data_IF_790308260348
#
_entry.id   IF_790308260348
#
_cell.length_a   1.000
_cell.length_b   1.000
_cell.length_c   1.000
_cell.angle_alpha   90.00
_cell.angle_beta   90.00
_cell.angle_gamma   90.00
#
_symmetry.space_group_name_H-M   'P 1'
#
loop_
_entity.id
_entity.type
_entity.pdbx_description
1 polymer ?
#
# COMPACT_ATOMS: atom_id res chain seq x y z
N UNK A 1 -18.84 -31.01 -10.03
CA UNK A 1 -18.46 -29.38 -10.14
C UNK A 1 -18.31 -28.68 -9.55
N UNK A 2 -19.55 -28.17 -8.98
CA UNK A 2 -19.28 -28.10 -6.87
C UNK A 2 -18.20 -27.96 -6.08
N UNK A 3 -17.71 -29.36 -6.07
CA UNK A 3 -16.83 -29.47 -5.37
C UNK A 3 -15.65 -28.80 -6.06
N UNK A 4 -14.75 -29.11 -6.89
CA UNK A 4 -13.51 -28.57 -7.80
C UNK A 4 -14.13 -27.05 -8.12
N UNK A 5 -14.69 -26.43 -7.82
CA UNK A 5 -14.81 -25.42 -7.61
C UNK A 5 -14.73 -24.48 -6.46
N UNK A 6 -14.85 -25.13 -5.32
CA UNK A 6 -14.39 -24.53 -4.13
C UNK A 6 -12.83 -24.90 -3.73
N UNK A 7 -12.23 -25.57 -4.50
CA UNK A 7 -10.81 -26.53 -4.09
C UNK A 7 -9.91 -25.28 -4.85
N UNK A 8 -10.62 -24.73 -5.97
CA UNK A 8 -10.10 -23.64 -6.72
C UNK A 8 -9.93 -22.11 -6.34
N UNK A 9 -11.07 -22.02 -5.65
CA UNK A 9 -11.59 -20.67 -4.88
C UNK A 9 -10.49 -20.59 -3.39
N UNK A 10 -10.23 -21.65 -3.13
CA UNK A 10 -9.35 -22.03 -1.56
C UNK A 10 -8.00 -21.77 -2.17
N UNK A 11 -7.23 -22.36 -3.48
CA UNK A 11 -6.53 -21.87 -3.31
C UNK A 11 -5.90 -20.25 -3.98
N UNK A 12 -6.91 -19.85 -4.30
CA UNK A 12 -7.07 -18.05 -5.09
C UNK A 12 -7.43 -17.37 -3.27
N UNK A 13 -7.32 -18.19 -2.48
CA UNK A 13 -7.54 -17.20 -0.94
C UNK A 13 -6.24 -17.52 -0.57
N UNK A 14 -5.34 -18.57 -0.30
CA UNK A 14 -3.95 -18.65 -0.10
C UNK A 14 -3.07 -17.11 -0.33
N UNK A 15 -3.37 -16.52 0.68
CA UNK A 15 -2.71 -14.75 0.73
C UNK A 15 -1.31 -15.05 1.16
N UNK A 16 -0.32 -14.22 0.94
CA UNK A 16 1.20 -14.35 0.86
C UNK A 16 1.56 -13.65 2.37
N UNK A 17 1.95 -14.66 3.30
CA UNK A 17 1.98 -14.08 4.59
C UNK A 17 3.42 -14.07 4.77
N UNK A 18 3.95 -12.87 5.37
CA UNK A 18 5.42 -12.23 6.04
C UNK A 18 5.73 -12.84 7.24
N UNK A 19 6.71 -13.81 7.28
CA UNK A 19 6.99 -13.98 8.80
C UNK A 19 8.22 -13.74 9.23
N UNK A 20 8.49 -13.07 10.78
CA UNK A 20 9.85 -12.83 11.37
C UNK A 20 10.51 -14.14 11.34
N UNK A 21 11.56 -13.99 10.93
CA UNK A 21 12.49 -15.49 11.25
C UNK A 21 14.15 -14.78 11.19
N UNK A 22 14.54 -15.34 12.84
CA UNK A 22 16.19 -15.05 12.71
C UNK A 22 17.09 -15.07 11.39
N UNK A 23 18.04 -14.37 11.73
CA UNK A 23 18.97 -14.21 10.45
C UNK A 23 20.02 -15.26 10.55
N UNK A 24 21.05 -15.23 9.61
CA UNK A 24 21.96 -16.71 9.90
C UNK A 24 22.96 -15.53 10.98
N UNK A 25 23.13 -16.80 11.64
CA UNK A 25 23.97 -16.30 12.95
C UNK A 25 23.36 -16.33 14.09
N UNK A 26 21.56 -16.34 14.13
CA UNK A 26 20.94 -16.14 14.82
C UNK A 26 20.38 -14.63 15.47
N UNK A 27 20.25 -14.47 16.67
CA UNK A 27 19.34 -13.44 17.45
C UNK A 27 20.21 -13.43 18.77
N UNK A 28 20.22 -12.13 18.96
CA UNK A 28 20.73 -11.34 20.72
C UNK A 28 19.51 -11.00 21.13
N UNK A 29 18.45 -10.47 20.52
CA UNK A 29 17.45 -10.20 21.19
C UNK A 29 16.24 -10.78 20.69
N UNK A 30 15.09 -11.48 21.60
CA UNK A 30 14.12 -11.61 21.28
C UNK A 30 13.32 -10.35 19.98
N UNK A 31 12.17 -11.28 19.26
CA UNK A 31 11.69 -10.55 18.51
C UNK A 31 10.70 -9.23 18.91
N UNK A 32 10.16 -9.26 19.82
CA UNK A 32 9.34 -8.69 20.75
C UNK A 32 10.51 -7.11 21.67
N UNK A 33 11.89 -7.33 21.69
CA UNK A 33 12.54 -7.23 22.35
C UNK A 33 13.28 -5.75 21.03
N UNK A 34 13.61 -6.62 20.09
CA UNK A 34 14.23 -6.12 18.75
C UNK A 34 12.79 -4.77 18.15
N UNK A 35 12.11 -5.28 18.15
CA UNK A 35 10.50 -4.29 17.88
C UNK A 35 10.57 -3.26 18.86
N UNK A 36 10.52 -3.65 20.10
CA UNK A 36 10.46 -2.68 21.35
C UNK A 36 11.54 -1.46 21.39
N UNK A 37 12.38 -1.66 20.73
CA UNK A 37 14.02 -0.70 19.94
C UNK A 37 13.25 -0.12 18.80
N UNK A 38 13.21 -1.02 17.97
CA UNK A 38 13.49 -0.09 16.82
C UNK A 38 12.23 0.37 15.92
N UNK A 39 10.98 0.46 17.01
CA UNK A 39 9.56 0.80 16.29
C UNK A 39 9.39 2.37 16.98
N UNK A 40 9.66 2.58 18.01
CA UNK A 40 9.99 4.06 18.29
C UNK A 40 11.06 4.42 17.81
N UNK A 41 12.10 4.28 17.67
CA UNK A 41 13.60 4.55 17.46
C UNK A 41 13.02 5.36 15.63
N UNK A 42 12.71 4.38 15.08
CA UNK A 42 12.10 5.15 13.71
C UNK A 42 11.40 5.85 14.10
N UNK A 43 10.07 5.61 14.89
CA UNK A 43 8.89 6.61 14.70
C UNK A 43 9.67 8.95 15.45
N UNK A 44 10.97 7.96 16.06
CA UNK A 44 10.96 9.63 16.57
C UNK A 44 12.22 9.99 15.55
N UNK A 45 13.03 9.19 15.25
CA UNK A 45 13.76 10.18 13.55
C UNK A 45 13.05 9.84 12.40
N UNK A 46 11.36 9.32 11.95
CA UNK A 46 11.15 9.44 11.11
C UNK A 46 9.48 9.14 11.53
N UNK A 47 8.90 10.62 12.11
CA UNK A 47 7.77 10.74 12.74
C UNK A 47 6.71 11.04 11.73
N UNK A 48 5.75 10.75 11.95
CA UNK A 48 4.41 10.90 11.22
C UNK A 48 3.97 11.78 10.54
N UNK A 49 4.57 12.15 9.19
CA UNK A 49 4.20 13.66 8.24
C UNK A 49 3.41 13.80 7.41
N UNK A 50 2.43 13.69 7.67
CA UNK A 50 0.84 14.24 6.60
C UNK A 50 0.67 15.33 5.75
N UNK A 51 1.19 14.89 4.62
CA UNK A 51 1.02 16.41 3.61
C UNK A 51 0.03 15.75 2.58
N UNK A 52 -0.37 17.33 2.28
CA UNK A 52 -1.10 17.21 0.57
C UNK A 52 -0.66 16.72 -0.49
N UNK A 53 -1.13 15.59 -1.26
CA UNK A 53 -0.03 15.38 -2.82
C UNK A 53 -1.41 15.44 -3.65
N UNK A 54 -1.40 15.91 -4.75
CA UNK A 54 -1.62 15.77 -5.42
C UNK A 54 -1.61 14.72 -7.51
N UNK A 55 -3.02 14.45 -7.29
CA UNK A 55 -2.73 13.45 -8.88
C UNK A 55 -3.45 13.97 -9.98
N UNK A 56 -3.57 14.01 -11.24
CA UNK A 56 -4.08 14.14 -12.49
C UNK A 56 -4.79 12.86 -12.60
N UNK A 57 -6.09 12.71 -12.27
CA UNK A 57 -6.82 11.26 -12.92
C UNK A 57 -8.09 11.74 -14.22
N UNK A 58 -7.78 10.51 -14.88
CA UNK A 58 -8.50 10.76 -16.46
C UNK A 58 -10.08 10.48 -15.62
N UNK A 59 -11.40 11.28 -15.41
CA UNK A 59 -12.29 11.34 -15.40
C UNK A 59 -13.72 11.83 -16.49
N UNK A 60 -14.87 11.48 -16.20
CA UNK A 60 -15.77 11.61 -16.81
C UNK A 60 -17.00 12.95 -16.29
N UNK A 61 -16.44 14.20 -17.13
CA UNK A 61 -16.86 14.90 -16.72
C UNK A 61 -18.33 15.63 -17.67
N UNK A 62 -19.48 15.95 -16.72
CA UNK A 62 -20.21 15.99 -17.28
C UNK A 62 -20.06 17.94 -18.14
N UNK A 63 -20.24 18.34 -19.44
CA UNK A 63 -20.22 19.65 -19.79
C UNK A 63 -21.54 20.03 -20.49
N UNK A 64 -21.48 20.68 -20.70
CA UNK A 64 -22.91 22.27 -21.13
C UNK A 64 -22.49 22.10 -22.75
N UNK A 65 -22.88 21.88 -23.26
CA UNK A 65 -23.38 21.62 -25.09
C UNK A 65 -23.41 23.40 -25.19
N UNK A 66 -22.20 24.27 -26.38
CA UNK A 66 -22.17 25.76 -26.31
C UNK A 66 -23.59 25.54 -27.54
N UNK A 67 -23.86 26.85 -27.63
CA UNK A 67 -25.12 27.68 -28.17
C UNK A 67 -25.36 26.84 -29.99
N UNK A 68 -24.11 26.56 -30.41
CA UNK A 68 -24.32 26.19 -31.71
C UNK A 68 -23.74 24.70 -31.76
N UNK A 69 -23.14 23.99 -30.72
CA UNK A 69 -23.39 23.08 -31.20
C UNK A 69 -24.40 21.94 -31.00
N UNK A 70 -24.51 20.82 -32.06
CA UNK A 70 -25.72 20.13 -32.44
C UNK A 70 -25.58 18.88 -31.06
N UNK A 71 -26.21 19.32 -30.15
CA UNK A 71 -26.06 18.51 -29.32
C UNK A 71 -27.61 18.04 -28.63
N UNK A 72 -28.29 16.69 -28.43
CA UNK A 72 -29.46 16.22 -27.93
C UNK A 72 -29.76 16.71 -27.21
N UNK A 73 -30.80 16.16 -26.73
CA UNK A 73 -31.68 17.05 -25.73
C UNK A 73 -31.72 16.94 -24.47
N UNK A 74 -30.60 16.68 -24.55
CA UNK A 74 -29.81 16.68 -22.92
C UNK A 74 -29.10 18.21 -22.67
N UNK A 75 -28.79 18.59 -24.03
CA UNK A 75 -27.54 19.35 -23.94
C UNK A 75 -26.25 19.78 -23.03
N UNK A 76 -25.84 18.15 -22.55
CA UNK A 76 -24.70 17.61 -22.07
C UNK A 76 -24.19 16.87 -22.80
N UNK A 77 -23.04 16.87 -22.56
CA UNK A 77 -21.91 15.23 -23.64
C UNK A 77 -21.01 15.27 -22.40
N UNK A 78 -20.43 14.05 -22.12
CA UNK A 78 -19.34 13.64 -20.90
C UNK A 78 -18.15 13.41 -21.76
N UNK A 79 -17.28 14.96 -21.35
CA UNK A 79 -16.00 14.36 -21.51
C UNK A 79 -15.02 13.46 -20.88
N UNK A 80 -13.76 12.78 -21.64
CA UNK A 80 -12.87 12.31 -20.64
C UNK A 80 -11.80 13.57 -20.55
N UNK A 81 -11.62 14.14 -19.39
CA UNK A 81 -11.03 15.16 -18.79
C UNK A 81 -9.88 14.64 -17.57
N UNK A 82 -8.83 15.26 -17.66
CA UNK A 82 -8.11 15.23 -16.54
C UNK A 82 -8.38 15.87 -15.11
N UNK A 83 -8.55 15.31 -14.31
CA UNK A 83 -8.98 16.07 -13.15
C UNK A 83 -8.02 15.61 -11.87
N UNK A 84 -7.93 17.23 -10.90
CA UNK A 84 -7.23 17.05 -10.01
C UNK A 84 -7.41 16.30 -8.93
N UNK A 85 -7.31 15.05 -8.39
CA UNK A 85 -7.14 14.57 -6.65
C UNK A 85 -6.08 15.34 -5.60
N UNK A 86 -6.61 16.00 -4.14
CA UNK A 86 -6.00 15.92 -3.49
C UNK A 86 -6.28 14.66 -2.43
N UNK A 87 -5.21 13.69 -2.21
CA UNK A 87 -5.09 13.45 -1.01
C UNK A 87 -3.78 12.99 0.15
N UNK A 88 -4.05 12.59 1.40
CA UNK A 88 -3.35 12.93 2.08
C UNK A 88 -1.91 11.66 2.63
N UNK A 89 -0.75 11.85 2.13
CA UNK A 89 -0.01 10.90 2.45
C UNK A 89 1.24 11.29 3.67
N UNK A 90 1.60 10.33 3.85
CA UNK A 90 2.34 10.21 5.44
C UNK A 90 4.33 10.53 4.34
N UNK A 91 4.75 11.48 4.27
CA UNK A 91 5.88 11.49 3.65
C UNK A 91 7.08 10.55 3.53
N UNK A 92 7.13 10.08 5.18
CA UNK A 92 8.11 9.90 6.05
C UNK A 92 8.02 7.88 6.07
N UNK A 93 6.46 7.57 5.96
CA UNK A 93 6.04 5.99 5.61
C UNK A 93 7.24 4.96 5.12
N UNK A 94 7.68 5.58 3.99
CA UNK A 94 8.35 4.39 3.56
C UNK A 94 10.29 4.63 4.04
N UNK A 95 10.67 5.61 4.39
CA UNK A 95 11.86 5.98 4.91
C UNK A 95 11.82 5.29 6.63
N UNK A 96 10.40 5.56 7.08
CA UNK A 96 10.48 5.37 8.22
C UNK A 96 10.49 3.32 8.72
N UNK A 97 9.73 3.23 7.32
CA UNK A 97 9.86 1.25 7.31
C UNK A 97 11.13 0.78 7.10
N UNK A 98 11.74 1.57 6.24
CA UNK A 98 13.30 1.09 5.55
C UNK A 98 13.68 0.95 6.98
N UNK A 99 14.00 2.06 7.77
CA UNK A 99 14.80 1.98 8.58
C UNK A 99 14.30 1.56 9.64
N UNK A 100 12.86 1.22 10.22
CA UNK A 100 12.59 0.15 10.67
C UNK A 100 13.17 -1.48 10.84
N UNK A 101 13.14 -1.81 9.54
CA UNK A 101 13.33 -2.90 8.57
C UNK A 101 14.94 -3.06 9.25
N UNK A 102 16.08 -2.00 8.68
CA UNK A 102 16.95 -2.25 8.49
C UNK A 102 17.64 -2.60 10.15
N UNK A 103 16.73 -2.02 11.37
CA UNK A 103 17.15 -1.73 12.81
C UNK A 103 16.87 -3.35 13.35
N UNK A 104 15.54 -3.91 12.49
CA UNK A 104 14.95 -5.10 12.95
C UNK A 104 16.03 -5.93 12.72
N UNK A 105 17.21 -6.23 11.24
CA UNK A 105 17.93 -6.45 10.71
C UNK A 105 18.87 -7.27 11.46
N UNK A 106 19.78 -5.76 11.91
CA UNK A 106 20.91 -5.34 13.42
C UNK A 106 20.30 -6.38 14.47
N UNK A 107 19.63 -6.04 14.94
CA UNK A 107 19.17 -6.97 16.10
C UNK A 107 18.59 -8.59 15.96
N UNK A 108 19.19 -9.28 14.66
CA UNK A 108 18.64 -10.58 14.26
C UNK A 108 17.26 -10.95 14.01
N UNK A 109 16.82 -10.03 13.10
CA UNK A 109 15.40 -10.28 12.20
C UNK A 109 14.99 -10.14 10.88
N UNK A 110 14.65 -10.73 10.22
CA UNK A 110 14.46 -10.44 8.64
C UNK A 110 13.03 -10.76 8.92
N UNK A 111 12.57 -10.01 7.86
CA UNK A 111 11.03 -10.78 7.54
C UNK A 111 10.98 -10.80 6.03
N UNK A 112 10.56 -12.62 5.88
CA UNK A 112 10.59 -12.93 5.01
C UNK A 112 9.27 -13.83 4.36
N UNK A 113 8.93 -13.19 3.03
CA UNK A 113 7.83 -13.79 2.53
C UNK A 113 7.24 -15.39 2.55
N UNK A 114 6.22 -15.83 3.44
CA UNK A 114 5.90 -17.66 3.19
C UNK A 114 4.68 -17.84 2.12
N UNK A 115 5.00 -18.82 1.15
CA UNK A 115 3.87 -18.95 0.38
C UNK A 115 3.67 -20.56 1.00
N UNK A 116 2.25 -20.60 0.71
CA UNK A 116 1.47 -21.71 1.05
C UNK A 116 1.98 -23.14 -0.16
N UNK A 117 2.73 -22.85 -0.66
CA UNK A 117 2.99 -24.01 -1.42
C UNK A 117 4.56 -24.18 -1.26
N UNK A 118 5.18 -23.95 -0.82
CA UNK A 118 6.47 -24.03 0.33
C UNK A 118 6.54 -24.44 1.44
#
# INVERSE_FOLDING_TARGET
MKSRLFILLAFLLSGCSSVWVPVSGGSKFTQAEANAVCKPEALHLYPIKNEVAQRSVMSYVEKKCKKDDDCGKDKTYKEQTPVMESYVIDVNEDTRNNYYLECMVSKGWTKKDKYMWE
#
